data_IF_920092888933
#
_entry.id   IF_920092888933
#
_cell.length_a   1.000
_cell.length_b   1.000
_cell.length_c   1.000
_cell.angle_alpha   90.00
_cell.angle_beta   90.00
_cell.angle_gamma   90.00
#
_symmetry.space_group_name_H-M   'P 1'
#
loop_
_entity.id
_entity.type
_entity.pdbx_description
1 polymer ?
#
# COMPACT_ATOMS: atom_id res chain seq x y z
N UNK A 1 4.83 -11.47 -17.99
CA UNK A 1 4.06 -11.79 -16.59
C UNK A 1 3.21 -10.76 -17.03
N UNK A 2 1.91 -10.84 -16.85
CA UNK A 2 0.98 -9.62 -16.29
C UNK A 2 1.39 -8.92 -15.55
N UNK A 3 0.64 -7.65 -15.79
CA UNK A 3 0.92 -6.19 -15.27
C UNK A 3 0.33 -6.57 -13.80
N UNK A 4 -0.63 -7.47 -13.89
CA UNK A 4 -1.41 -7.63 -12.30
C UNK A 4 -0.84 -8.64 -11.64
N UNK A 5 0.10 -9.74 -12.11
CA UNK A 5 1.03 -10.87 -11.63
C UNK A 5 2.18 -9.67 -11.16
N UNK A 6 3.09 -8.66 -11.67
CA UNK A 6 4.06 -8.38 -10.99
C UNK A 6 3.81 -7.31 -9.71
N UNK A 7 2.34 -6.67 -9.93
CA UNK A 7 1.68 -6.13 -8.82
C UNK A 7 0.96 -6.74 -7.42
N UNK A 8 0.84 -8.11 -7.79
CA UNK A 8 0.67 -9.05 -6.63
C UNK A 8 1.82 -9.62 -5.83
N UNK A 9 2.64 -9.97 -6.85
CA UNK A 9 4.32 -10.24 -6.08
C UNK A 9 4.84 -8.98 -5.25
N UNK A 10 4.73 -7.95 -6.29
CA UNK A 10 5.85 -6.69 -5.15
C UNK A 10 5.23 -6.01 -4.24
N UNK A 11 3.62 -6.22 -3.57
CA UNK A 11 2.82 -5.72 -2.73
C UNK A 11 3.48 -6.47 -1.87
N UNK A 12 2.76 -7.92 -2.07
CA UNK A 12 3.27 -8.75 -0.99
C UNK A 12 4.64 -8.84 -0.34
N UNK A 13 5.62 -8.67 -1.54
CA UNK A 13 6.62 -8.56 -1.23
C UNK A 13 7.36 -7.41 -0.09
N UNK A 14 6.78 -6.18 -0.43
CA UNK A 14 7.22 -5.11 0.63
C UNK A 14 6.29 -5.72 1.46
N UNK A 15 5.24 -6.15 1.86
CA UNK A 15 4.21 -6.26 2.85
C UNK A 15 5.30 -7.37 3.91
N UNK A 16 5.46 -8.24 2.90
CA UNK A 16 6.74 -9.18 3.95
C UNK A 16 7.63 -8.55 4.66
N UNK A 17 8.45 -7.37 3.64
CA UNK A 17 9.35 -7.07 4.15
C UNK A 17 9.53 -5.91 5.43
N UNK A 18 7.85 -5.54 5.60
CA UNK A 18 8.11 -4.21 6.52
C UNK A 18 7.50 -4.84 7.65
N UNK A 19 6.75 -6.44 7.67
CA UNK A 19 6.72 -7.58 8.61
C UNK A 19 7.60 -7.64 9.42
N UNK A 20 8.58 -8.56 8.85
CA UNK A 20 9.97 -9.27 8.79
C UNK A 20 10.90 -7.71 9.81
N UNK A 21 10.52 -6.92 9.44
CA UNK A 21 11.37 -5.66 10.31
C UNK A 21 10.54 -5.16 11.45
N UNK A 22 9.20 -5.52 12.42
CA UNK A 22 8.72 -5.33 12.86
C UNK A 22 9.36 -5.81 14.05
N UNK A 23 9.13 -7.01 14.31
CA UNK A 23 9.95 -7.99 15.80
C UNK A 23 11.60 -7.48 16.15
N UNK A 24 12.04 -6.96 15.54
CA UNK A 24 13.40 -6.42 16.39
C UNK A 24 13.41 -4.86 17.05
N UNK A 25 12.39 -4.43 16.50
CA UNK A 25 12.05 -3.06 17.26
C UNK A 25 10.75 -3.28 18.32
N UNK A 26 10.39 -4.19 18.05
CA UNK A 26 8.81 -4.37 19.26
C UNK A 26 9.53 -5.55 20.29
N UNK A 27 10.80 -6.27 20.11
CA UNK A 27 11.56 -7.07 20.94
C UNK A 27 12.28 -6.04 21.95
N UNK A 28 13.02 -5.02 21.45
CA UNK A 28 13.81 -4.26 21.90
C UNK A 28 13.47 -2.43 21.65
N UNK A 29 12.76 -1.97 21.81
CA UNK A 29 12.35 -0.94 21.70
C UNK A 29 13.55 0.30 22.22
N UNK A 30 13.71 -0.03 23.54
CA UNK A 30 15.12 0.49 24.24
C UNK A 30 16.29 0.50 23.12
N UNK A 31 16.76 -0.30 22.82
CA UNK A 31 17.86 -0.64 21.71
C UNK A 31 17.30 0.23 20.37
N UNK A 32 16.31 0.08 20.14
CA UNK A 32 15.92 0.95 18.55
C UNK A 32 16.00 2.51 18.85
N UNK A 33 15.41 2.82 19.99
CA UNK A 33 15.95 4.46 20.46
C UNK A 33 16.91 5.00 20.26
N UNK A 34 18.10 3.39 20.98
CA UNK A 34 19.21 4.25 21.22
C UNK A 34 19.61 4.47 19.79
N UNK A 35 19.75 3.33 19.02
CA UNK A 35 19.78 3.16 17.32
C UNK A 35 19.60 5.07 17.04
N UNK A 36 18.17 5.15 16.70
CA UNK A 36 17.57 6.32 16.28
C UNK A 36 18.45 7.62 16.91
N UNK A 37 18.80 7.60 18.28
CA UNK A 37 19.59 8.84 19.20
C UNK A 37 20.81 8.53 18.26
N UNK A 38 21.07 7.64 18.12
CA UNK A 38 22.77 8.12 17.47
C UNK A 38 23.09 8.64 15.94
N UNK A 39 22.08 8.96 15.35
CA UNK A 39 22.12 9.25 13.98
C UNK A 39 22.20 10.95 14.21
N UNK A 40 21.16 11.14 15.62
CA UNK A 40 21.56 12.80 15.77
C UNK A 40 20.89 13.31 14.77
N UNK A 41 19.58 13.20 13.89
CA UNK A 41 18.85 13.96 13.18
C UNK A 41 17.82 14.36 14.00
N UNK A 42 17.54 13.86 15.40
CA UNK A 42 16.18 13.77 15.86
C UNK A 42 16.27 14.51 17.60
N UNK A 43 15.60 15.83 17.77
CA UNK A 43 15.40 15.74 19.26
C UNK A 43 15.70 15.05 20.14
N UNK A 44 16.29 15.09 21.21
CA UNK A 44 16.48 13.24 21.91
C UNK A 44 14.83 13.06 22.66
N UNK A 45 13.96 14.60 23.08
CA UNK A 45 12.67 14.36 23.64
C UNK A 45 11.72 13.41 22.38
N UNK A 46 11.58 13.51 21.13
CA UNK A 46 10.99 12.73 20.37
C UNK A 46 11.75 11.39 19.82
N UNK A 47 12.68 10.96 20.00
CA UNK A 47 13.38 9.89 19.98
C UNK A 47 12.37 8.53 20.03
N UNK A 48 12.34 8.75 21.98
CA UNK A 48 11.24 7.50 22.32
C UNK A 48 9.90 7.55 21.38
N UNK A 49 9.30 8.78 21.24
CA UNK A 49 7.83 8.44 20.64
C UNK A 49 8.42 8.15 19.18
N UNK A 50 8.94 8.25 18.14
CA UNK A 50 9.71 7.80 17.26
C UNK A 50 9.81 6.22 17.46
N UNK A 51 10.91 6.03 17.96
CA UNK A 51 11.34 3.79 18.49
C UNK A 51 9.68 3.53 18.43
N UNK A 52 8.51 4.04 19.15
CA UNK A 52 7.07 3.36 19.72
C UNK A 52 6.30 3.70 18.21
N UNK A 53 6.63 4.56 17.53
CA UNK A 53 5.28 5.16 16.28
C UNK A 53 5.50 3.94 15.46
N UNK A 54 6.83 4.25 14.74
CA UNK A 54 7.52 3.82 13.81
C UNK A 54 7.19 2.11 13.68
N UNK A 55 7.56 1.22 14.56
CA UNK A 55 7.33 -0.17 14.10
C UNK A 55 5.49 -0.32 14.35
N UNK A 56 4.99 0.43 14.51
CA UNK A 56 3.06 0.39 14.75
C UNK A 56 2.79 1.04 13.11
N UNK A 57 3.36 1.86 12.66
CA UNK A 57 3.50 2.14 11.13
C UNK A 57 3.45 1.81 10.18
N UNK A 58 4.69 0.53 10.29
CA UNK A 58 5.21 -0.28 9.52
C UNK A 58 4.06 -1.61 9.44
N UNK A 59 3.68 -2.21 10.78
CA UNK A 59 2.25 -3.19 10.87
C UNK A 59 1.63 -2.12 9.91
N UNK A 60 0.72 -1.25 9.93
CA UNK A 60 -0.60 -0.69 9.66
C UNK A 60 0.09 -0.67 7.87
N UNK A 61 0.80 -0.15 7.52
CA UNK A 61 1.28 -0.23 5.89
C UNK A 61 1.30 -1.54 5.32
N UNK A 62 1.96 -2.56 6.60
CA UNK A 62 1.96 -4.00 5.84
C UNK A 62 0.41 -4.61 5.45
N UNK A 63 -0.20 -4.73 6.58
CA UNK A 63 -1.66 -4.73 6.35
C UNK A 63 -2.35 -3.80 5.66
N UNK A 64 -2.43 -2.36 5.57
CA UNK A 64 -3.18 -1.85 4.27
C UNK A 64 -2.73 -2.48 2.88
N UNK A 65 -1.16 -2.88 2.64
CA UNK A 65 -0.72 -3.79 1.62
C UNK A 65 -1.35 -4.64 1.25
N UNK A 66 -1.59 -5.81 2.34
CA UNK A 66 -2.25 -7.33 2.02
C UNK A 66 -3.33 -7.24 1.31
N UNK A 67 -4.40 -5.99 2.21
CA UNK A 67 -5.65 -6.00 2.18
C UNK A 67 -6.24 -5.34 0.81
N UNK A 68 -5.30 -4.52 0.42
CA UNK A 68 -5.31 -3.96 -0.98
C UNK A 68 -6.32 -2.61 -1.02
N UNK A 69 -6.27 -2.28 0.60
CA UNK A 69 -6.94 -1.17 1.09
C UNK A 69 -6.16 -0.04 0.90
N UNK A 70 -7.08 1.23 0.44
CA UNK A 70 -6.53 2.64 0.94
C UNK A 70 -4.64 2.75 -0.14
N UNK A 71 -4.91 1.79 -1.45
CA UNK A 71 -3.29 1.80 -2.29
C UNK A 71 -2.77 2.57 -1.95
N UNK A 72 -3.64 4.27 -2.71
CA UNK A 72 -2.72 5.27 -3.16
C UNK A 72 -1.97 6.27 -1.66
N UNK A 73 -2.64 5.98 -0.90
CA UNK A 73 -2.16 6.48 0.57
C UNK A 73 -0.79 5.55 1.13
N UNK A 74 -1.43 4.34 1.22
CA UNK A 74 -0.19 3.31 1.79
C UNK A 74 1.07 3.05 0.91
N UNK A 75 0.94 3.65 -0.26
CA UNK A 75 2.07 3.24 -1.33
C UNK A 75 3.10 4.65 -0.83
N UNK A 76 2.17 5.56 -1.12
CA UNK A 76 2.74 6.67 -0.72
C UNK A 76 3.83 7.19 0.91
N UNK A 77 3.19 6.36 1.69
CA UNK A 77 3.62 6.73 2.98
C UNK A 77 4.57 5.38 2.90
N UNK A 78 4.75 4.43 2.15
CA UNK A 78 5.42 2.74 2.57
C UNK A 78 6.82 3.74 1.77
N UNK A 79 6.62 4.57 0.74
CA UNK A 79 7.84 4.89 -0.31
C UNK A 79 8.32 6.08 0.49
N UNK A 80 7.86 7.11 1.39
CA UNK A 80 8.26 8.25 2.59
C UNK A 80 8.68 7.35 3.36
N UNK A 81 8.68 6.22 4.40
CA UNK A 81 8.96 5.60 5.42
C UNK A 81 10.66 5.16 4.39
N UNK A 82 10.52 4.04 3.30
CA UNK A 82 11.67 4.32 3.22
C UNK A 82 13.14 4.95 2.37
N UNK A 83 12.29 5.89 1.85
CA UNK A 83 13.19 7.37 1.58
C UNK A 83 13.81 7.81 2.85
N UNK A 84 13.16 7.76 3.48
CA UNK A 84 12.95 8.49 5.52
C UNK A 84 14.71 7.53 5.98
N UNK A 85 14.65 6.25 6.16
CA UNK A 85 15.18 5.59 5.90
C UNK A 85 16.81 5.60 5.51
N UNK A 86 16.69 5.60 4.44
CA UNK A 86 17.59 5.71 3.17
C UNK A 86 18.25 7.43 3.12
N UNK A 87 17.30 8.07 4.07
CA UNK A 87 18.05 9.73 3.76
C UNK A 87 18.67 9.24 5.42
N UNK A 88 18.81 8.95 6.40
CA UNK A 88 19.03 8.87 7.62
C UNK A 88 20.38 8.01 7.45
N UNK A 89 20.10 6.85 6.96
CA UNK A 89 21.77 6.05 6.83
C UNK A 89 22.63 6.75 6.20
N UNK A 90 22.08 7.14 4.89
CA UNK A 90 23.20 8.24 3.73
C UNK A 90 23.94 9.39 4.67
N UNK A 91 22.88 9.92 5.72
CA UNK A 91 23.62 11.76 5.81
C UNK A 91 24.55 10.63 7.10
N UNK A 92 24.14 9.97 8.27
CA UNK A 92 24.82 9.01 8.81
C UNK A 92 26.34 8.97 7.98
N UNK A 93 26.48 7.75 7.45
CA UNK A 93 27.76 7.56 6.25
C UNK A 93 28.68 9.24 5.77
N UNK A 94 27.86 10.19 5.14
CA UNK A 94 28.15 11.37 5.22
C UNK A 94 29.19 12.17 6.34
N UNK A 95 28.36 11.94 7.36
CA UNK A 95 29.13 12.52 8.60
C UNK A 95 30.09 11.41 9.70
N UNK A 96 30.63 10.18 8.59
CA UNK A 96 31.51 9.10 9.00
C UNK A 96 31.08 8.23 9.73
N UNK A 97 29.95 8.63 10.62
CA UNK A 97 29.27 7.94 11.59
C UNK A 97 29.13 6.10 11.41
N UNK A 98 29.93 5.23 12.41
CA UNK A 98 30.18 3.81 11.78
C UNK A 98 28.91 3.50 13.30
N UNK A 99 27.71 3.39 12.58
CA UNK A 99 26.80 2.94 13.23
C UNK A 99 25.81 1.88 12.96
N UNK A 100 25.20 0.82 13.64
CA UNK A 100 24.65 -0.29 13.29
C UNK A 100 23.48 0.07 13.15
N UNK A 101 22.56 0.21 12.38
CA UNK A 101 21.60 0.56 11.77
C UNK A 101 20.24 0.04 12.41
N UNK A 102 20.08 -0.83 12.80
CA UNK A 102 19.25 -1.31 14.38
C UNK A 102 18.07 -2.22 13.48
N UNK A 103 17.96 -2.21 11.95
CA UNK A 103 16.82 -2.54 11.44
C UNK A 103 16.59 -3.71 11.54
N UNK A 104 17.71 -4.95 11.60
CA UNK A 104 17.55 -6.81 11.30
C UNK A 104 18.21 -7.62 12.07
N UNK A 105 19.65 -6.98 13.01
CA UNK A 105 19.89 -7.35 14.20
C UNK A 105 20.88 -6.70 15.39
N UNK A 106 20.58 -7.22 16.42
CA UNK A 106 21.83 -6.50 17.31
C UNK A 106 22.66 -7.58 17.12
N UNK A 107 23.80 -7.43 16.64
CA UNK A 107 25.00 -7.67 16.84
C UNK A 107 26.29 -8.84 15.47
N UNK A 108 25.29 -8.35 14.33
CA UNK A 108 26.63 -8.41 13.09
C UNK A 108 26.65 -6.93 12.62
N UNK A 109 27.93 -7.02 12.48
CA UNK A 109 28.63 -5.67 11.77
C UNK A 109 28.07 -5.94 9.79
N UNK A 110 27.02 -5.44 10.35
CA UNK A 110 26.46 -5.38 8.22
C UNK A 110 26.62 -3.87 8.06
N UNK A 111 27.83 -3.67 7.62
CA UNK A 111 28.45 -2.56 6.58
C UNK A 111 27.10 -1.67 6.07
N UNK A 112 27.00 -0.14 7.07
CA UNK A 112 25.83 0.83 6.80
C UNK A 112 25.71 1.12 5.23
N UNK A 113 26.58 0.48 4.34
CA UNK A 113 25.98 0.27 3.03
C UNK A 113 25.34 -0.80 2.42
N UNK A 114 25.37 -1.77 2.88
CA UNK A 114 24.35 -2.69 2.62
C UNK A 114 23.20 -2.48 3.04
N UNK A 115 22.78 -1.73 4.25
CA UNK A 115 21.88 -1.18 4.86
C UNK A 115 21.17 -0.50 4.03
N UNK A 116 21.82 0.58 3.38
CA UNK A 116 21.73 1.92 2.79
C UNK A 116 20.99 1.11 0.86
N UNK A 117 21.80 0.10 0.49
CA UNK A 117 21.59 -0.17 -0.79
C UNK A 117 19.81 -1.26 -0.43
N UNK A 118 20.11 -2.13 0.47
CA UNK A 118 18.71 -2.67 0.78
C UNK A 118 17.35 -1.61 0.71
N UNK A 119 17.82 -0.87 1.31
CA UNK A 119 16.52 0.37 1.93
C UNK A 119 16.32 1.11 0.25
N UNK A 120 17.06 1.24 -0.36
CA UNK A 120 16.94 1.54 -1.82
C UNK A 120 16.39 0.94 -2.73
N UNK A 121 16.90 -0.39 -2.67
CA UNK A 121 16.46 -1.16 -3.53
C UNK A 121 14.72 -1.72 -3.17
N UNK A 122 13.98 -1.51 -1.84
CA UNK A 122 12.93 -1.33 -0.92
C UNK A 122 12.04 -0.04 -1.47
N UNK A 123 12.55 0.94 -2.17
CA UNK A 123 11.98 2.34 -2.22
C UNK A 123 11.67 1.99 -3.58
N UNK A 124 13.18 1.50 -4.40
CA UNK A 124 12.77 1.49 -5.88
C UNK A 124 11.33 0.51 -6.47
N UNK A 125 11.27 -0.53 -5.78
CA UNK A 125 10.34 -1.75 -5.77
C UNK A 125 9.10 -0.89 -5.08
N UNK A 126 8.83 -0.24 -4.49
CA UNK A 126 7.95 0.33 -3.87
C UNK A 126 7.38 1.64 -4.86
N UNK A 127 8.43 2.31 -5.39
CA UNK A 127 8.14 3.20 -6.65
C UNK A 127 7.83 2.71 -7.89
N UNK A 128 8.26 1.55 -8.35
CA UNK A 128 7.44 0.50 -9.48
C UNK A 128 6.36 0.25 -9.07
N UNK A 129 5.77 -0.58 -7.74
CA UNK A 129 4.57 -0.51 -7.34
C UNK A 129 3.90 0.91 -7.65
N UNK A 130 3.84 1.98 -7.27
CA UNK A 130 3.27 2.99 -7.16
C UNK A 130 3.26 3.03 -8.58
N UNK A 131 3.85 3.37 -9.89
CA UNK A 131 3.54 3.56 -10.71
C UNK A 131 3.04 2.48 -11.77
N UNK A 132 2.93 0.81 -11.64
CA UNK A 132 2.08 0.34 -11.91
C UNK A 132 0.53 0.66 -11.42
N UNK A 133 0.50 1.02 -9.96
CA UNK A 133 -0.64 1.17 -9.36
C UNK A 133 -1.47 2.12 -10.29
N UNK A 134 -0.98 3.28 -10.25
CA UNK A 134 -1.19 4.60 -11.00
C UNK A 134 -1.46 4.60 -12.60
N UNK A 135 -0.82 3.80 -12.94
CA UNK A 135 -1.26 3.31 -14.52
C UNK A 135 -2.44 2.16 -15.01
N UNK A 136 -2.17 1.11 -14.05
CA UNK A 136 -3.32 0.10 -14.59
C UNK A 136 -4.29 -0.20 -13.58
N UNK A 137 -4.07 0.07 -12.22
CA UNK A 137 -4.76 0.02 -11.04
C UNK A 137 -6.08 0.89 -11.09
N UNK A 138 -5.35 1.83 -10.97
CA UNK A 138 -6.10 3.57 -10.10
C UNK A 138 -7.22 3.43 -11.51
N UNK A 139 -7.04 3.61 -12.56
CA UNK A 139 -8.12 3.85 -13.56
C UNK A 139 -9.32 2.73 -13.57
N UNK A 140 -8.87 1.69 -13.26
CA UNK A 140 -9.97 0.93 -12.97
C UNK A 140 -10.72 1.10 -12.04
N UNK A 141 -10.57 1.61 -11.15
CA UNK A 141 -11.33 2.12 -9.79
C UNK A 141 -11.87 3.37 -9.29
N UNK A 142 -12.07 4.15 -10.65
CA UNK A 142 -12.53 5.30 -10.17
C UNK A 142 -14.17 4.69 -9.93
N UNK A 143 -14.38 5.40 -8.69
CA UNK A 143 -15.66 5.38 -8.45
C UNK A 143 -16.77 5.72 -9.60
N UNK A 144 -18.18 5.07 -10.39
CA UNK A 144 -18.53 5.70 -11.00
C UNK A 144 -19.22 6.70 -9.95
N UNK A 145 -18.84 8.20 -10.90
CA UNK A 145 -19.28 9.45 -10.81
C UNK A 145 -20.75 9.15 -10.73
N UNK A 146 -21.66 10.29 -9.80
CA UNK A 146 -23.20 10.27 -9.92
C UNK A 146 -23.76 10.79 -11.31
N UNK A 147 -22.87 11.18 -12.46
CA UNK A 147 -23.40 11.27 -13.82
C UNK A 147 -23.48 9.85 -14.48
N UNK A 148 -22.40 9.25 -14.41
CA UNK A 148 -22.30 7.65 -15.02
C UNK A 148 -23.96 6.75 -14.25
N UNK A 149 -24.32 7.05 -13.36
CA UNK A 149 -25.12 6.74 -12.60
C UNK A 149 -26.69 7.13 -13.03
N UNK A 150 -26.54 8.50 -13.55
CA UNK A 150 -28.06 8.82 -14.06
C UNK A 150 -28.38 8.79 -15.41
N UNK A 151 -27.21 8.55 -16.29
CA UNK A 151 -27.27 7.75 -17.59
C UNK A 151 -27.75 6.35 -17.82
N UNK A 152 -26.82 5.49 -16.77
CA UNK A 152 -27.09 4.40 -17.02
C UNK A 152 -28.77 3.88 -15.95
N UNK A 153 -29.59 4.42 -15.41
CA UNK A 153 -30.59 4.60 -15.25
C UNK A 153 -31.45 5.06 -16.25
N UNK A 154 -31.58 6.23 -16.87
CA UNK A 154 -31.92 6.93 -18.08
C UNK A 154 -32.16 5.90 -19.09
N UNK A 155 -30.88 4.84 -19.37
CA UNK A 155 -31.43 4.08 -19.98
C UNK A 155 -31.71 2.64 -20.04
N UNK A 156 -32.14 2.50 -18.50
CA UNK A 156 -32.56 1.48 -18.00
C UNK A 156 -33.88 1.73 -17.89
N UNK A 157 -34.31 2.96 -18.05
CA UNK A 157 -36.06 3.08 -18.14
C UNK A 157 -36.64 3.17 -19.34
N UNK A 158 -35.57 3.76 -19.87
CA UNK A 158 -35.99 3.65 -22.14
C UNK A 158 -36.36 2.08 -22.36
N UNK A 159 -37.74 1.73 -21.34
CA UNK A 159 -38.16 0.38 -21.57
C UNK A 159 -38.85 1.02 -23.15
N UNK A 160 -38.71 0.49 -24.42
CA UNK A 160 -39.79 0.97 -25.82
C UNK A 160 -41.26 0.69 -25.26
N UNK A 161 -41.74 1.29 -25.07
CA UNK A 161 -43.55 1.36 -24.99
C UNK A 161 -44.09 0.23 -25.91
N UNK A 162 -43.30 -0.07 -27.49
CA UNK A 162 -43.77 -0.59 -28.78
C UNK A 162 -43.74 -1.89 -28.96
N UNK A 163 -43.73 -3.13 -27.79
CA UNK A 163 -44.25 -4.61 -27.37
C UNK A 163 -45.82 -5.01 -26.50
N UNK A 164 -46.67 -4.49 -27.20
CA UNK A 164 -48.38 -5.13 -26.57
C UNK A 164 -48.53 -5.84 -27.37
N UNK A 165 -48.27 -7.15 -26.78
CA UNK A 165 -48.87 -8.46 -27.57
C UNK A 165 -50.31 -7.99 -28.33
N UNK A 166 -50.41 -8.18 -29.53
CA UNK A 166 -51.76 -8.38 -30.36
C UNK A 166 -52.64 -9.47 -29.41
N UNK A 167 -53.89 -8.73 -29.18
CA UNK A 167 -55.13 -9.62 -28.75
C UNK A 167 -55.21 -10.38 -29.54
N UNK A 168 -55.15 -11.35 -29.46
CA UNK A 168 -56.03 -12.77 -29.72
C UNK A 168 -57.11 -13.01 -30.57
N UNK A 169 -57.96 -12.91 -31.49
CA UNK A 169 -59.56 -12.46 -31.28
C UNK A 169 -60.51 -13.94 -31.49
N UNK A 170 -59.67 -14.91 -31.44
CA UNK A 170 -59.85 -16.63 -31.40
C UNK A 170 -60.31 -17.01 -30.04
N UNK A 171 -60.75 -16.56 -28.57
CA UNK A 171 -61.11 -17.12 -27.71
C UNK A 171 -62.60 -17.14 -27.72
N UNK A 172 -62.79 -18.30 -28.45
CA UNK A 172 -64.27 -18.75 -28.61
C UNK A 172 -64.49 -19.48 -27.45
N UNK A 173 -65.06 -18.89 -26.29
CA UNK A 173 -65.81 -19.44 -25.26
C UNK A 173 -66.89 -20.97 -25.69
N UNK A 174 -66.49 -22.16 -24.98
CA UNK A 174 -67.71 -23.51 -25.33
C UNK A 174 -68.62 -23.09 -24.11
N UNK A 175 -69.81 -23.09 -24.70
CA UNK A 175 -71.08 -22.75 -23.64
C UNK A 175 -71.35 -24.08 -23.70
N UNK A 176 -71.99 -24.10 -21.82
CA UNK A 176 -72.08 -25.44 -21.32
C UNK A 176 -74.10 -26.05 -21.59
N UNK A 177 -74.13 -26.88 -21.88
CA UNK A 177 -75.04 -27.72 -21.71
C UNK A 177 -74.82 -28.86 -21.18
#
# INVERSE_FOLDING_TARGET
MSALSAYRYLRYFLAVVLIAAVPHKLLDPAGFALAIARYDLVPTAMVNALALVLPWVEVILAVLLVCDVLMGPALWLTNLLFAGFAAAIGIAMARGLDIDCGCYTTGTTGSMLVALVRDVIFLVAGLILSLIYARVIAPSRTPITPEDSEDSMASACACDPEEAPASDPNSQTPSAA
#
